data_IF_399802709476
#
_entry.id   IF_399802709476
#
_cell.length_a   1.000
_cell.length_b   1.000
_cell.length_c   1.000
_cell.angle_alpha   90.00
_cell.angle_beta   90.00
_cell.angle_gamma   90.00
#
_symmetry.space_group_name_H-M   'P 1'
#
loop_
_entity.id
_entity.type
_entity.pdbx_description
1 polymer ?
#
# COMPACT_ATOMS: atom_id res chain seq x y z
N UNK A 1 0.11 2.17 -14.71
CA UNK A 1 1.18 2.77 -15.88
C UNK A 1 0.62 2.46 -17.32
N UNK A 2 0.56 1.61 -17.82
CA UNK A 2 0.58 0.93 -19.00
C UNK A 2 -0.30 1.37 -19.73
N UNK A 3 -1.35 1.87 -19.25
CA UNK A 3 -2.64 2.52 -19.62
C UNK A 3 -2.65 3.87 -19.45
N UNK A 4 -1.95 4.38 -18.87
CA UNK A 4 -2.40 5.61 -17.90
C UNK A 4 -1.44 7.15 -19.37
N UNK A 5 -2.43 7.61 -20.07
CA UNK A 5 -1.93 8.50 -21.08
C UNK A 5 -1.61 10.06 -20.39
N UNK A 6 -1.26 9.67 -19.18
CA UNK A 6 -1.04 11.04 -18.70
C UNK A 6 -0.56 10.68 -16.86
N UNK A 7 0.38 10.37 -16.80
CA UNK A 7 1.03 10.08 -15.42
C UNK A 7 1.28 11.56 -14.59
N UNK A 8 1.38 12.45 -15.07
CA UNK A 8 1.74 13.42 -14.13
C UNK A 8 -0.38 13.83 -13.22
N UNK A 9 -1.31 13.70 -13.99
CA UNK A 9 -2.45 14.23 -13.90
C UNK A 9 -2.93 12.90 -12.86
N UNK A 10 -2.32 11.88 -13.21
CA UNK A 10 -2.31 10.79 -12.37
C UNK A 10 -1.54 10.70 -10.94
N UNK A 11 -0.64 11.11 -11.65
CA UNK A 11 -0.13 11.55 -9.69
C UNK A 11 -0.33 12.46 -8.85
N UNK A 12 -0.83 14.07 -9.84
CA UNK A 12 -1.61 14.77 -8.85
C UNK A 12 -2.68 14.29 -7.75
N UNK A 13 -3.94 13.72 -9.07
CA UNK A 13 -4.57 13.10 -8.42
C UNK A 13 -4.41 12.60 -6.68
N UNK A 14 -3.64 11.37 -7.13
CA UNK A 14 -3.03 10.42 -6.01
C UNK A 14 -2.44 11.01 -4.60
N UNK A 15 -1.78 12.56 -5.43
CA UNK A 15 -1.37 13.39 -4.07
C UNK A 15 -2.75 14.45 -3.46
N UNK A 16 -3.68 15.00 -4.40
CA UNK A 16 -4.85 15.63 -3.35
C UNK A 16 -5.10 13.87 -2.64
N UNK A 17 -5.63 12.82 -2.98
CA UNK A 17 -6.39 12.19 -2.38
C UNK A 17 -5.08 12.15 -1.22
N UNK A 18 -3.95 11.83 -1.28
CA UNK A 18 -2.80 11.66 -0.16
C UNK A 18 -3.34 12.43 1.14
N UNK A 19 -3.36 13.92 0.29
CA UNK A 19 -3.32 14.93 1.57
C UNK A 19 -4.88 15.57 2.18
N UNK A 20 -6.22 14.54 1.28
CA UNK A 20 -7.23 14.79 2.07
C UNK A 20 -7.36 13.32 2.88
N UNK A 21 -6.65 12.19 2.77
CA UNK A 21 -6.71 11.32 3.31
C UNK A 21 -5.98 11.12 4.88
N UNK A 22 -4.97 12.08 4.97
CA UNK A 22 -3.72 12.35 6.00
C UNK A 22 -4.48 12.51 7.28
N UNK A 23 -5.65 13.56 7.58
CA UNK A 23 -6.45 13.63 9.12
C UNK A 23 -7.05 12.47 9.15
N UNK A 24 -7.32 12.26 8.39
CA UNK A 24 -8.53 10.46 8.66
C UNK A 24 -7.62 9.54 9.28
N UNK A 25 -6.56 9.54 8.55
CA UNK A 25 -5.25 8.30 8.52
C UNK A 25 -4.85 8.33 9.71
N UNK A 26 -4.40 9.61 11.05
CA UNK A 26 -4.36 9.91 11.86
C UNK A 26 -5.37 9.47 12.78
N UNK A 27 -6.55 10.15 12.46
CA UNK A 27 -7.63 9.87 13.44
C UNK A 27 -8.09 8.36 13.91
N UNK A 28 -7.73 7.71 12.78
CA UNK A 28 -8.24 6.41 12.78
C UNK A 28 -7.25 5.54 13.76
N UNK A 29 -6.15 6.12 13.32
CA UNK A 29 -4.68 4.74 13.96
C UNK A 29 -4.30 5.90 15.02
N UNK A 30 -4.04 7.41 15.54
CA UNK A 30 -3.19 7.72 16.14
C UNK A 30 -3.69 9.14 16.80
N UNK A 31 -4.86 8.72 17.14
CA UNK A 31 -5.48 10.25 17.81
C UNK A 31 -5.21 10.35 18.64
N UNK A 32 -4.28 9.72 19.65
CA UNK A 32 -3.79 10.41 21.27
C UNK A 32 -2.75 11.01 20.79
N UNK A 33 -2.00 11.03 19.73
CA UNK A 33 -0.23 11.90 19.11
C UNK A 33 -0.97 12.29 18.34
N UNK A 34 -1.57 12.84 17.51
CA UNK A 34 -1.98 13.80 16.18
C UNK A 34 -1.15 14.24 15.74
N UNK A 35 -0.37 15.15 16.45
CA UNK A 35 0.78 16.46 16.11
C UNK A 35 1.89 15.38 15.82
N UNK A 36 2.66 14.23 16.66
CA UNK A 36 3.95 14.07 16.12
C UNK A 36 3.60 12.89 15.16
N UNK A 37 2.18 12.33 14.63
CA UNK A 37 2.15 11.28 13.75
C UNK A 37 2.11 12.16 12.54
N UNK A 38 2.20 13.43 12.38
CA UNK A 38 1.78 13.77 11.10
C UNK A 38 3.00 13.99 9.85
N UNK A 39 3.92 13.65 10.01
CA UNK A 39 5.13 12.40 9.41
C UNK A 39 4.80 11.32 8.78
N UNK A 40 4.32 10.79 9.77
CA UNK A 40 4.08 8.86 9.34
C UNK A 40 2.55 9.08 7.96
N UNK A 41 3.34 8.91 7.06
CA UNK A 41 2.27 9.43 5.42
C UNK A 41 1.85 8.26 5.28
N UNK A 42 0.40 8.18 5.28
CA UNK A 42 -0.72 7.20 4.56
C UNK A 42 -0.06 6.55 3.77
N UNK A 43 -1.16 5.42 3.02
CA UNK A 43 -0.25 4.27 1.79
C UNK A 43 -0.95 5.26 0.42
N UNK A 44 -1.47 6.61 0.60
CA UNK A 44 -1.36 7.23 -1.00
C UNK A 44 -0.04 7.49 -1.38
N UNK A 45 0.68 8.14 -0.09
CA UNK A 45 1.83 8.88 -0.25
C UNK A 45 2.56 7.56 -0.68
N UNK A 46 2.87 6.66 -0.07
CA UNK A 46 3.45 5.82 -0.72
C UNK A 46 3.50 5.28 -2.06
N UNK A 47 1.80 5.30 -2.23
CA UNK A 47 1.54 5.21 -3.77
C UNK A 47 2.40 6.33 -5.01
N UNK A 48 2.09 7.91 -4.43
CA UNK A 48 2.37 8.40 -5.43
C UNK A 48 4.21 8.28 -5.28
N UNK A 49 5.01 8.12 -4.31
CA UNK A 49 6.47 7.85 -4.42
C UNK A 49 6.92 6.76 -5.16
N UNK A 50 6.12 5.47 -4.91
CA UNK A 50 6.43 4.49 -5.45
C UNK A 50 5.96 4.40 -6.93
N UNK A 51 5.19 4.77 -7.49
CA UNK A 51 4.36 5.21 -8.88
C UNK A 51 5.54 5.80 -9.22
N UNK A 52 6.06 6.98 -8.93
CA UNK A 52 6.87 8.46 -9.58
C UNK A 52 7.95 7.16 -9.43
N UNK A 53 8.87 6.63 -8.85
CA UNK A 53 9.65 5.78 -8.70
C UNK A 53 9.88 4.39 -9.83
N UNK A 54 8.74 3.89 -10.10
CA UNK A 54 8.28 2.76 -10.86
C UNK A 54 8.24 3.74 -12.13
N UNK A 55 8.15 4.93 -12.36
CA UNK A 55 7.82 5.42 -13.68
C UNK A 55 9.15 6.22 -14.16
N UNK A 56 9.69 6.63 -13.17
CA UNK A 56 11.55 6.65 -13.49
C UNK A 56 11.97 5.15 -13.88
N UNK A 57 12.15 4.05 -13.33
CA UNK A 57 12.77 2.83 -13.70
C UNK A 57 12.06 2.27 -15.44
N UNK A 58 10.94 2.79 -15.62
CA UNK A 58 10.79 2.75 -17.06
C UNK A 58 11.23 3.53 -17.64
N UNK A 59 11.42 4.87 -17.47
CA UNK A 59 11.82 6.01 -18.17
C UNK A 59 13.12 5.84 -18.28
N UNK A 60 14.04 4.70 -17.86
CA UNK A 60 15.78 4.65 -17.48
C UNK A 60 16.15 5.93 -16.77
N UNK A 61 15.29 6.83 -15.91
CA UNK A 61 15.27 8.20 -15.22
C UNK A 61 15.97 7.61 -13.97
N UNK A 62 16.86 7.25 -13.69
CA UNK A 62 17.76 6.52 -12.52
C UNK A 62 17.93 7.06 -11.00
N UNK A 63 17.82 8.55 -11.55
CA UNK A 63 17.68 9.87 -10.84
C UNK A 63 16.58 9.30 -9.49
N UNK A 64 15.94 9.83 -10.64
CA UNK A 64 14.50 9.38 -9.95
C UNK A 64 13.77 8.31 -9.35
N UNK A 65 14.18 7.14 -9.88
CA UNK A 65 14.52 6.18 -9.22
C UNK A 65 14.88 6.05 -7.84
N UNK A 66 16.06 6.21 -7.92
CA UNK A 66 17.08 6.60 -6.54
C UNK A 66 16.31 7.19 -5.45
N UNK A 67 15.88 8.11 -5.85
CA UNK A 67 15.33 9.31 -4.64
C UNK A 67 14.02 8.95 -4.11
N UNK A 68 13.60 8.03 -5.18
CA UNK A 68 11.86 7.53 -4.78
C UNK A 68 12.15 6.64 -3.99
N UNK A 69 13.19 5.55 -3.70
CA UNK A 69 13.45 4.74 -3.11
C UNK A 69 14.15 4.91 -1.87
N UNK A 70 14.97 6.07 -2.00
CA UNK A 70 15.81 6.83 -0.68
C UNK A 70 14.33 6.99 0.10
N UNK A 71 13.70 8.02 -0.63
CA UNK A 71 12.22 8.55 0.17
C UNK A 71 11.58 7.69 0.77
N UNK A 72 11.42 6.25 0.51
CA UNK A 72 10.15 5.67 1.17
C UNK A 72 11.53 4.73 1.81
N UNK A 73 12.74 4.54 2.08
CA UNK A 73 13.46 3.77 3.07
C UNK A 73 14.34 5.02 4.17
N UNK A 74 14.13 6.29 4.24
CA UNK A 74 14.18 7.06 5.25
C UNK A 74 13.31 7.59 6.18
N UNK A 75 11.82 7.92 5.04
CA UNK A 75 11.00 8.25 5.81
C UNK A 75 9.57 7.64 6.16
N UNK A 76 8.71 7.82 7.36
CA UNK A 76 8.14 6.83 7.23
C UNK A 76 6.66 7.01 6.77
N UNK A 77 6.71 6.01 5.96
CA UNK A 77 5.43 5.51 4.92
C UNK A 77 4.75 4.31 5.76
N UNK A 78 3.52 4.12 5.50
CA UNK A 78 2.50 3.03 5.57
C UNK A 78 3.60 1.88 5.23
N UNK A 79 3.35 2.21 3.72
CA UNK A 79 4.39 0.32 3.11
C UNK A 79 5.76 0.70 2.75
N UNK A 80 6.28 2.00 2.83
CA UNK A 80 7.45 2.07 2.88
C UNK A 80 8.03 1.64 1.61
N UNK A 81 9.26 1.07 1.44
CA UNK A 81 10.00 0.40 -0.22
C UNK A 81 8.86 -1.04 -0.69
N UNK A 82 8.29 -1.51 0.17
CA UNK A 82 7.31 -2.92 -0.07
C UNK A 82 6.10 -2.26 -1.21
N UNK A 83 5.48 -0.75 -1.17
CA UNK A 83 4.55 -0.80 -2.47
C UNK A 83 5.32 -0.42 -3.63
N UNK A 84 6.73 -0.33 -3.64
CA UNK A 84 7.81 0.13 -4.62
C UNK A 84 8.23 -1.04 -5.54
N UNK A 85 8.36 -2.41 -4.32
CA UNK A 85 8.43 -3.54 -4.64
C UNK A 85 7.12 -4.65 -5.35
N UNK A 86 6.67 -4.20 -4.66
CA UNK A 86 5.47 -4.78 -5.38
C UNK A 86 4.61 -4.10 -6.45
N UNK A 87 4.81 -2.62 -6.81
CA UNK A 87 5.15 -2.20 -8.02
C UNK A 87 5.46 -2.85 -9.25
N UNK A 88 7.15 -3.06 -8.99
CA UNK A 88 7.42 -3.49 -9.54
C UNK A 88 7.67 -4.78 -10.18
N UNK A 89 7.46 -6.13 -9.72
CA UNK A 89 6.71 -7.17 -9.44
C UNK A 89 5.83 -7.12 -10.60
N UNK A 90 4.35 -6.47 -10.38
CA UNK A 90 3.99 -6.05 -11.43
C UNK A 90 4.06 -5.86 -12.56
N UNK A 91 4.93 -4.96 -12.48
CA UNK A 91 5.21 -4.00 -13.86
C UNK A 91 5.97 -5.06 -14.69
N UNK A 92 7.21 -5.60 -14.01
CA UNK A 92 8.21 -6.38 -15.14
C UNK A 92 6.98 -8.01 -14.97
N UNK A 93 6.54 -8.30 -14.09
CA UNK A 93 5.71 -9.90 -14.22
C UNK A 93 4.39 -9.51 -15.25
N UNK A 94 4.23 -8.69 -16.06
CA UNK A 94 2.69 -8.32 -16.81
C UNK A 94 2.73 -9.20 -17.52
N UNK A 95 3.85 -9.44 -18.08
CA UNK A 95 3.35 -11.37 -19.22
C UNK A 95 3.67 -12.42 -18.98
N UNK A 96 4.02 -12.48 -17.53
CA UNK A 96 4.12 -13.76 -16.94
C UNK A 96 3.26 -13.67 -16.02
N UNK A 97 1.96 -13.81 -15.96
CA UNK A 97 1.03 -13.87 -14.61
C UNK A 97 1.43 -15.10 -13.40
N UNK A 98 1.90 -16.25 -13.87
CA UNK A 98 2.44 -16.94 -12.58
C UNK A 98 4.16 -16.90 -12.11
N UNK A 99 4.58 -16.05 -13.16
CA UNK A 99 6.01 -15.75 -12.65
C UNK A 99 5.57 -14.55 -11.66
N UNK A 100 5.10 -13.83 -11.70
CA UNK A 100 4.35 -12.53 -11.24
C UNK A 100 3.79 -13.19 -9.78
N UNK A 101 2.72 -14.00 -9.64
CA UNK A 101 2.23 -14.63 -8.32
C UNK A 101 3.41 -15.19 -7.45
N UNK A 102 4.86 -16.37 -8.24
CA UNK A 102 5.22 -16.79 -7.51
C UNK A 102 6.40 -15.71 -6.92
N UNK A 103 6.46 -14.52 -7.30
CA UNK A 103 7.43 -13.85 -6.98
C UNK A 103 6.90 -13.02 -5.55
N UNK A 104 5.18 -12.69 -5.90
CA UNK A 104 4.56 -11.98 -5.45
C UNK A 104 4.11 -12.88 -3.51
N UNK A 105 3.81 -14.44 -4.09
CA UNK A 105 4.07 -15.79 -2.51
C UNK A 105 5.23 -15.42 -2.33
N UNK A 106 6.61 -15.51 -3.13
CA UNK A 106 7.84 -15.55 -2.17
C UNK A 106 8.08 -14.28 -1.24
N UNK A 107 7.71 -13.06 -1.99
CA UNK A 107 8.00 -11.27 -0.54
C UNK A 107 7.38 -11.90 0.02
N UNK A 108 5.68 -12.33 0.75
CA UNK A 108 4.88 -12.57 1.64
C UNK A 108 6.04 -13.74 2.71
N UNK A 109 6.20 -14.60 1.78
CA UNK A 109 6.90 -15.84 2.55
C UNK A 109 7.49 -15.88 3.88
N UNK A 110 8.06 -14.89 4.56
CA UNK A 110 8.77 -14.27 5.19
C UNK A 110 8.18 -14.14 6.65
N UNK A 111 6.85 -13.32 5.92
CA UNK A 111 5.88 -12.89 7.32
C UNK A 111 5.45 -14.60 8.22
N UNK A 112 5.87 -15.42 7.76
CA UNK A 112 5.34 -16.78 8.56
C UNK A 112 6.65 -17.17 9.23
N UNK A 113 7.88 -16.56 9.27
CA UNK A 113 9.00 -16.57 10.40
C UNK A 113 8.71 -15.22 11.13
N UNK A 114 8.30 -14.15 10.55
CA UNK A 114 8.83 -12.61 11.16
C UNK A 114 7.77 -12.17 12.01
N UNK A 115 6.78 -13.14 12.87
CA UNK A 115 5.85 -12.72 13.96
C UNK A 115 6.76 -12.67 15.35
N UNK A 116 6.08 -11.71 16.09
CA UNK A 116 6.38 -11.61 17.54
C UNK A 116 5.30 -12.21 18.30
N UNK A 117 5.77 -12.92 19.23
CA UNK A 117 5.21 -13.43 20.77
C UNK A 117 4.13 -12.53 20.85
N UNK A 118 5.18 -11.07 21.37
CA UNK A 118 4.45 -10.33 22.28
C UNK A 118 3.72 -9.37 21.62
N UNK A 119 3.67 -9.59 20.24
CA UNK A 119 2.71 -8.79 19.32
C UNK A 119 1.28 -8.77 19.23
N UNK A 120 0.33 -8.18 19.85
CA UNK A 120 -0.95 -8.36 19.80
C UNK A 120 -2.00 -8.90 18.03
N UNK A 121 -0.85 -8.42 17.22
CA UNK A 121 -1.35 -8.53 15.68
C UNK A 121 -0.99 -9.79 15.04
N UNK A 122 -0.11 -10.60 15.69
CA UNK A 122 0.73 -11.70 15.18
C UNK A 122 -0.24 -13.23 15.91
N UNK A 123 -0.40 -13.80 14.98
CA UNK A 123 -1.08 -15.19 14.74
C UNK A 123 -0.48 -16.20 15.47
N UNK A 124 -0.83 -16.54 16.56
CA UNK A 124 0.04 -18.07 17.20
C UNK A 124 -0.59 -19.33 16.69
N UNK A 125 0.13 -19.82 15.89
CA UNK A 125 -0.24 -21.64 15.43
C UNK A 125 1.01 -22.66 15.55
N UNK A 126 0.27 -23.41 16.58
CA UNK A 126 1.36 -24.09 17.04
C UNK A 126 2.75 -23.57 17.87
N UNK A 127 2.80 -22.52 18.39
CA UNK A 127 3.57 -22.30 19.08
C UNK A 127 4.46 -21.36 18.18
N UNK A 128 4.22 -21.12 17.19
CA UNK A 128 5.29 -20.00 16.37
C UNK A 128 3.72 -19.15 15.84
N UNK A 129 4.95 -17.88 16.19
CA UNK A 129 4.31 -16.70 15.93
C UNK A 129 4.26 -16.17 14.33
N UNK A 130 3.26 -15.94 13.67
CA UNK A 130 2.90 -15.38 12.57
C UNK A 130 2.61 -14.27 12.37
N UNK A 131 3.43 -13.55 11.15
CA UNK A 131 2.73 -11.79 10.98
C UNK A 131 1.86 -11.76 10.48
N UNK A 132 0.79 -10.95 10.93
CA UNK A 132 -0.52 -10.71 10.22
C UNK A 132 -0.45 -10.35 8.52
N UNK A 133 1.05 -9.93 7.88
CA UNK A 133 1.25 -9.47 6.92
C UNK A 133 0.69 -10.46 5.81
N UNK A 134 0.83 -12.13 6.75
CA UNK A 134 0.59 -13.18 5.71
C UNK A 134 -0.71 -12.81 5.09
N UNK A 135 -1.44 -12.32 5.65
CA UNK A 135 -3.26 -12.70 5.09
C UNK A 135 -2.70 -11.93 3.98
N UNK A 136 -1.72 -11.23 3.25
CA UNK A 136 -1.27 -10.33 2.24
C UNK A 136 -1.59 -11.70 1.11
N UNK A 137 -1.03 -13.01 1.23
CA UNK A 137 -1.56 -14.00 0.31
C UNK A 137 -2.68 -14.28 -0.52
N UNK A 138 -4.21 -13.86 0.68
CA UNK A 138 -5.21 -14.07 0.47
C UNK A 138 -5.16 -12.77 -1.04
N UNK A 139 -4.70 -11.87 -1.35
CA UNK A 139 -5.14 -11.04 -2.39
C UNK A 139 -4.25 -11.88 -3.58
N UNK A 140 -3.58 -12.66 -4.06
CA UNK A 140 -3.18 -13.27 -5.02
C UNK A 140 -4.42 -13.76 -5.79
N UNK A 141 -5.06 -14.41 -5.40
CA UNK A 141 -6.46 -14.82 -5.83
C UNK A 141 -7.22 -13.54 -6.42
N UNK A 142 -8.08 -12.37 -5.94
CA UNK A 142 -8.12 -11.59 -6.63
C UNK A 142 -7.15 -10.84 -7.76
N UNK A 143 -6.22 -11.13 -7.76
CA UNK A 143 -5.19 -10.39 -8.66
C UNK A 143 -4.92 -11.00 -9.80
N UNK A 144 -4.69 -12.45 -9.76
CA UNK A 144 -4.25 -13.03 -10.93
C UNK A 144 -5.33 -14.04 -11.40
N UNK A 145 -6.68 -13.93 -11.11
CA UNK A 145 -8.00 -15.04 -11.51
C UNK A 145 -8.47 -14.08 -12.41
N UNK A 146 -8.55 -14.44 -13.54
CA UNK A 146 -9.35 -13.89 -14.47
C UNK A 146 -10.71 -13.55 -13.87
N UNK A 147 -10.85 -12.26 -13.60
CA UNK A 147 -12.25 -11.56 -13.39
C UNK A 147 -12.95 -10.95 -14.34
N UNK A 148 -14.00 -11.47 -14.97
CA UNK A 148 -14.75 -11.06 -16.64
C UNK A 148 -15.66 -10.20 -15.77
N UNK A 149 -16.22 -9.51 -15.18
CA UNK A 149 -16.90 -8.27 -14.06
C UNK A 149 -17.26 -7.53 -14.94
N UNK A 150 -18.97 -7.21 -15.67
CA UNK A 150 -18.69 -6.08 -16.54
C UNK A 150 -19.27 -4.94 -15.53
N UNK A 151 -18.95 -4.95 -14.63
CA UNK A 151 -18.86 -3.82 -13.65
C UNK A 151 -17.84 -3.11 -14.24
N UNK A 152 -18.48 -1.51 -14.68
CA UNK A 152 -17.45 -0.74 -14.69
C UNK A 152 -17.62 0.39 -13.01
N UNK A 153 -16.94 0.29 -12.35
CA UNK A 153 -16.91 0.81 -11.22
C UNK A 153 -16.19 2.79 -11.32
N UNK A 154 -16.90 3.50 -10.79
CA UNK A 154 -15.80 4.59 -11.10
C UNK A 154 -14.86 4.95 -10.40
N UNK A 155 -13.83 5.79 -11.15
CA UNK A 155 -12.23 5.55 -10.72
C UNK A 155 -12.61 6.90 -9.33
N UNK A 156 -13.27 7.19 -9.00
CA UNK A 156 -13.79 8.26 -8.05
C UNK A 156 -14.23 7.46 -6.81
N UNK A 157 -14.88 5.95 -7.07
CA UNK A 157 -14.74 5.94 -5.94
C UNK A 157 -13.81 4.81 -5.34
N UNK A 158 -12.86 4.41 -5.92
CA UNK A 158 -11.67 4.04 -5.59
C UNK A 158 -10.47 4.78 -4.43
N UNK A 159 -10.78 6.38 -5.04
CA UNK A 159 -10.11 7.72 -4.52
C UNK A 159 -10.77 7.51 -2.99
N UNK A 160 -12.48 7.85 -3.38
CA UNK A 160 -12.94 8.43 -2.29
C UNK A 160 -12.89 7.10 -0.95
N UNK A 161 -13.58 5.87 -1.52
CA UNK A 161 -13.27 4.96 -0.66
C UNK A 161 -12.24 4.92 0.67
N UNK A 162 -11.07 5.17 0.33
CA UNK A 162 -9.82 5.14 1.27
C UNK A 162 -10.18 6.29 2.11
N UNK A 163 -10.60 7.72 2.12
CA UNK A 163 -10.91 8.72 3.09
C UNK A 163 -12.01 7.85 3.74
N UNK A 164 -12.95 7.70 3.30
CA UNK A 164 -14.52 7.43 3.55
C UNK A 164 -14.25 6.29 4.97
N UNK A 165 -13.54 5.18 4.53
CA UNK A 165 -13.69 4.29 5.51
C UNK A 165 -12.64 4.74 6.65
N UNK A 166 -12.15 5.50 6.19
CA UNK A 166 -10.55 5.81 7.33
C UNK A 166 -11.32 6.55 8.57
N UNK A 167 -12.46 7.50 7.89
CA UNK A 167 -13.69 8.63 8.60
C UNK A 167 -14.53 8.15 9.62
N UNK A 168 -15.04 6.61 9.10
CA UNK A 168 -15.62 5.53 9.72
C UNK A 168 -15.08 5.07 10.83
N UNK A 169 -13.98 4.75 10.76
CA UNK A 169 -13.57 4.14 12.07
C UNK A 169 -12.53 4.87 13.17
N UNK A 170 -12.22 6.41 12.63
CA UNK A 170 -11.78 7.18 13.57
C UNK A 170 -13.23 7.86 14.33
N UNK A 171 -14.06 7.57 14.08
CA UNK A 171 -15.79 7.74 14.61
C UNK A 171 -15.82 6.70 15.59
N UNK A 172 -15.21 5.64 15.13
CA UNK A 172 -15.94 4.25 16.18
C UNK A 172 -15.00 4.39 17.00
N UNK A 173 -13.78 4.80 16.59
CA UNK A 173 -12.60 4.90 18.22
C UNK A 173 -13.13 5.58 18.49
N UNK A 174 -13.19 7.23 18.38
CA UNK A 174 -13.55 8.48 19.17
C UNK A 174 -14.95 7.96 20.26
N UNK A 175 -15.87 7.41 19.24
CA UNK A 175 -17.24 6.66 20.16
C UNK A 175 -17.38 5.80 21.34
N UNK A 176 -15.92 4.68 21.09
CA UNK A 176 -15.61 3.38 21.89
C UNK A 176 -14.44 4.14 22.72
N UNK A 177 -14.20 5.05 23.09
CA UNK A 177 -12.81 5.72 23.71
C UNK A 177 -11.65 4.91 23.57
N UNK A 178 -11.28 4.00 22.80
CA UNK A 178 -10.38 3.32 22.13
C UNK A 178 -9.21 3.94 21.27
#
# INVERSE_FOLDING_TARGET
>A
MLYTKDIKKYLLRLSVFALISQPFWILAFNADEFMDNLFNLNIFFTLVVSLAAAWGFKEKKWILFAGGFLLLSFVNFDYSVTGLILMLIFYLCRNRPALGAGLYILYWLPALWNGYLEDPKSLLVAGHAIDWTIFGLLSVFPIYLPTHTGIKIPKLFFYGFYPVHLAAIGVVRLILNV
#
